data_IF_411590208403
#
_entry.id   IF_411590208403
#
_cell.length_a   1.000
_cell.length_b   1.000
_cell.length_c   1.000
_cell.angle_alpha   90.00
_cell.angle_beta   90.00
_cell.angle_gamma   90.00
#
_symmetry.space_group_name_H-M   'P 1'
#
loop_
_entity.id
_entity.type
_entity.pdbx_description
1 polymer ?
#
# COMPACT_ATOMS: atom_id res chain seq x y z
N UNK A 1 7.80 -10.12 14.61
CA UNK A 1 8.09 -11.19 14.07
C UNK A 1 7.14 -11.78 12.94
N UNK A 2 8.04 -12.29 11.93
CA UNK A 2 6.93 -12.74 10.18
C UNK A 2 7.55 -14.72 10.74
N UNK A 3 6.58 -14.78 10.27
CA UNK A 3 5.81 -15.73 10.44
C UNK A 3 5.33 -16.93 9.11
N UNK A 4 6.15 -17.83 8.55
CA UNK A 4 5.21 -19.16 7.22
C UNK A 4 3.92 -19.44 7.38
N UNK A 5 3.78 -19.76 8.72
CA UNK A 5 2.18 -20.26 8.58
C UNK A 5 2.13 -19.51 10.31
N UNK A 6 0.17 -19.58 10.70
CA UNK A 6 -0.04 -19.25 11.94
C UNK A 6 1.13 -20.01 12.90
N UNK A 7 1.59 -19.31 14.00
CA UNK A 7 2.08 -19.52 14.96
C UNK A 7 1.59 -20.37 16.33
N UNK A 8 1.77 -21.30 17.09
CA UNK A 8 1.07 -21.44 17.90
C UNK A 8 1.26 -20.71 19.33
N UNK A 9 0.85 -20.87 20.70
CA UNK A 9 0.93 -20.00 21.49
C UNK A 9 2.32 -20.49 22.17
N UNK A 10 2.82 -21.32 22.10
CA UNK A 10 4.30 -21.78 22.07
C UNK A 10 5.33 -21.15 22.11
N UNK A 11 5.04 -21.62 20.79
CA UNK A 11 5.98 -20.63 19.24
C UNK A 11 6.07 -18.65 19.83
N UNK A 12 4.79 -18.71 19.94
CA UNK A 12 5.04 -17.27 20.58
C UNK A 12 5.47 -16.82 21.89
N UNK A 13 5.58 -17.66 22.79
CA UNK A 13 5.93 -17.25 24.09
C UNK A 13 7.37 -17.83 23.89
N UNK A 14 8.18 -19.01 22.66
CA UNK A 14 9.53 -18.91 22.49
C UNK A 14 10.30 -17.61 22.27
N UNK A 15 9.49 -16.28 21.43
CA UNK A 15 10.29 -15.52 21.10
C UNK A 15 10.02 -14.58 22.34
N UNK A 16 9.35 -14.30 23.65
CA UNK A 16 9.44 -13.44 24.78
C UNK A 16 10.96 -14.32 25.38
N UNK A 17 11.10 -15.60 25.63
CA UNK A 17 11.86 -16.38 26.30
C UNK A 17 13.46 -16.04 25.21
N UNK A 18 13.14 -16.15 23.88
CA UNK A 18 14.64 -15.61 23.64
C UNK A 18 14.82 -14.04 23.65
N UNK A 19 13.89 -13.29 23.88
CA UNK A 19 14.54 -12.33 23.89
C UNK A 19 14.83 -11.80 25.54
N UNK A 20 15.34 -12.54 26.20
CA UNK A 20 15.06 -12.73 27.87
C UNK A 20 13.59 -12.06 28.68
N UNK A 21 12.76 -12.16 28.38
CA UNK A 21 11.77 -11.52 28.63
C UNK A 21 11.37 -11.88 29.83
N UNK A 22 11.26 -10.91 30.92
CA UNK A 22 11.16 -11.53 32.96
C UNK A 22 9.29 -12.13 32.83
N UNK A 23 8.39 -11.16 31.62
CA UNK A 23 7.16 -12.10 31.56
C UNK A 23 6.54 -11.69 30.10
N UNK A 24 5.60 -11.71 30.13
CA UNK A 24 4.84 -12.26 28.84
C UNK A 24 3.21 -11.90 29.25
N UNK A 25 2.41 -11.11 28.48
CA UNK A 25 1.51 -11.17 28.31
C UNK A 25 0.68 -11.38 26.90
N UNK A 26 0.25 -12.46 26.59
CA UNK A 26 -0.32 -13.22 25.15
C UNK A 26 -2.25 -12.05 25.25
N UNK A 27 -1.71 -11.01 23.96
CA UNK A 27 -2.70 -10.53 24.12
C UNK A 27 -4.44 -10.92 22.97
N UNK A 28 -3.37 -11.20 21.91
CA UNK A 28 -4.32 -12.41 21.09
C UNK A 28 -4.38 -13.18 20.91
N UNK A 29 -5.38 -13.85 21.63
CA UNK A 29 -5.77 -15.17 21.52
C UNK A 29 -5.54 -16.76 20.31
N UNK A 30 -5.12 -17.61 20.64
CA UNK A 30 -5.06 -18.93 19.60
C UNK A 30 -5.68 -18.81 18.33
N UNK A 31 -6.97 -18.38 18.18
CA UNK A 31 -7.89 -18.08 17.23
C UNK A 31 -8.28 -16.90 16.60
N UNK A 32 -7.40 -15.89 16.90
CA UNK A 32 -7.47 -14.63 16.51
C UNK A 32 -6.68 -15.11 15.01
N UNK A 33 -6.80 -13.86 14.40
CA UNK A 33 -6.55 -13.37 12.77
C UNK A 33 -5.13 -12.63 12.85
N UNK A 34 -4.26 -12.67 11.79
CA UNK A 34 -3.39 -11.88 12.12
C UNK A 34 -3.38 -10.62 12.03
N UNK A 35 -2.28 -9.49 12.22
CA UNK A 35 -1.69 -9.94 13.07
C UNK A 35 -1.86 -9.55 14.60
N UNK A 36 -1.13 -11.48 14.82
CA UNK A 36 -1.19 -11.27 16.42
C UNK A 36 -0.20 -10.51 17.40
N UNK A 37 -0.62 -10.09 19.03
CA UNK A 37 -0.11 -9.27 19.41
C UNK A 37 0.40 -9.74 20.73
N UNK A 38 1.48 -9.29 21.11
CA UNK A 38 1.70 -10.10 22.49
C UNK A 38 2.74 -8.76 23.22
N UNK A 39 2.53 -8.78 24.82
CA UNK A 39 3.26 -7.52 25.37
C UNK A 39 4.59 -8.40 26.16
N UNK A 40 6.13 -8.05 25.84
CA UNK A 40 6.81 -8.74 26.64
C UNK A 40 7.16 -8.04 27.94
N UNK A 41 7.59 -8.00 28.93
CA UNK A 41 8.26 -6.91 29.58
C UNK A 41 9.88 -7.78 30.18
N UNK A 42 11.04 -6.69 30.07
CA UNK A 42 11.98 -6.74 29.96
C UNK A 42 12.59 -6.55 31.28
N UNK A 43 13.69 -6.63 31.76
CA UNK A 43 14.62 -6.72 33.08
C UNK A 43 13.37 -6.68 34.32
N UNK A 44 11.91 -6.52 34.35
CA UNK A 44 11.82 -7.26 35.52
C UNK A 44 10.18 -7.31 35.41
N UNK A 45 9.57 -8.25 36.15
CA UNK A 45 7.93 -8.44 36.07
C UNK A 45 7.23 -7.27 35.56
N UNK A 46 5.69 -7.52 34.66
CA UNK A 46 5.07 -6.36 35.75
C UNK A 46 4.89 -6.27 37.33
N UNK A 47 4.23 -5.11 37.39
CA UNK A 47 4.29 -3.69 36.49
C UNK A 47 5.67 -2.81 36.47
N UNK A 48 6.83 -3.78 36.82
CA UNK A 48 7.81 -2.90 36.77
C UNK A 48 8.97 -2.90 36.25
N UNK A 49 8.50 -3.63 34.45
CA UNK A 49 9.22 -4.23 33.33
C UNK A 49 9.06 -3.34 32.41
N UNK A 50 9.93 -2.94 31.72
CA UNK A 50 9.92 -1.99 30.31
C UNK A 50 9.03 -3.13 29.63
N UNK A 51 7.98 -2.58 29.02
CA UNK A 51 6.41 -3.50 28.23
C UNK A 51 7.02 -2.94 26.83
N UNK A 52 7.32 -4.00 26.22
CA UNK A 52 7.35 -3.97 24.72
C UNK A 52 6.03 -4.82 24.05
N UNK A 53 5.83 -4.33 23.17
CA UNK A 53 4.57 -4.61 22.02
C UNK A 53 5.88 -5.76 21.18
N UNK A 54 5.15 -6.91 20.93
CA UNK A 54 5.82 -8.28 19.77
C UNK A 54 4.61 -8.35 18.84
N UNK A 55 4.33 -7.80 17.42
CA UNK A 55 3.40 -7.93 16.74
C UNK A 55 3.89 -9.38 16.04
N UNK A 56 3.12 -10.39 15.68
CA UNK A 56 3.45 -11.64 15.02
C UNK A 56 2.19 -11.57 13.69
N UNK A 57 3.28 -11.50 12.40
CA UNK A 57 2.19 -11.75 11.47
C UNK A 57 2.88 -12.32 10.13
N UNK A 58 2.17 -13.29 9.26
CA UNK A 58 2.19 -13.99 8.44
C UNK A 58 3.51 -13.28 7.71
N UNK A 59 4.58 -13.88 7.11
CA UNK A 59 5.37 -13.34 5.77
C UNK A 59 4.13 -13.02 4.46
N UNK A 60 3.48 -14.26 3.92
CA UNK A 60 2.96 -14.06 3.18
C UNK A 60 1.66 -12.78 2.91
N UNK A 61 1.56 -12.19 4.33
CA UNK A 61 0.51 -10.92 4.42
C UNK A 61 1.00 -9.86 3.74
N UNK A 62 2.48 -10.30 4.49
CA UNK A 62 3.47 -8.86 4.19
C UNK A 62 3.82 -8.73 2.90
N UNK A 63 4.26 -9.87 1.95
CA UNK A 63 4.86 -9.96 0.90
C UNK A 63 3.30 -9.28 -0.29
N UNK A 64 2.14 -10.17 0.05
CA UNK A 64 0.82 -9.32 -0.37
C UNK A 64 0.62 -7.81 -0.34
N UNK A 65 0.98 -7.56 0.88
CA UNK A 65 0.91 -5.62 1.31
C UNK A 65 2.08 -4.86 0.71
N UNK A 66 3.19 -5.24 0.43
CA UNK A 66 4.73 -4.80 -0.06
C UNK A 66 4.44 -4.84 -1.87
N UNK A 67 3.71 -5.69 -2.33
CA UNK A 67 3.74 -6.33 -3.78
C UNK A 67 2.45 -5.39 -4.06
N UNK A 68 1.15 -5.01 -3.52
CA UNK A 68 0.45 -4.35 -3.52
C UNK A 68 0.64 -2.88 -3.47
N UNK A 69 1.49 -2.28 -1.85
CA UNK A 69 2.10 -1.21 -2.32
C UNK A 69 2.57 -0.54 -3.61
N UNK A 70 4.18 -1.74 -3.38
CA UNK A 70 5.00 -1.32 -5.04
C UNK A 70 3.57 -1.29 -6.52
N UNK A 71 3.10 -1.74 -6.07
CA UNK A 71 2.04 -1.79 -7.89
C UNK A 71 1.03 0.01 -7.41
N UNK A 72 0.53 -0.17 -6.39
CA UNK A 72 -0.11 1.05 -6.46
C UNK A 72 0.86 2.63 -6.43
N UNK A 73 2.24 2.75 -6.10
CA UNK A 73 3.52 3.55 -5.95
C UNK A 73 3.74 3.71 -7.55
N UNK A 74 3.77 2.35 -8.16
CA UNK A 74 4.43 2.05 -9.58
C UNK A 74 3.11 3.43 -10.41
N UNK A 75 1.59 2.54 -10.58
CA UNK A 75 0.59 3.71 -11.25
C UNK A 75 0.29 4.82 -10.33
N UNK A 76 0.39 5.40 -9.33
CA UNK A 76 0.35 6.63 -8.69
C UNK A 76 1.21 7.51 -9.47
N UNK A 77 2.88 7.11 -9.80
CA UNK A 77 3.92 7.94 -10.09
C UNK A 77 3.20 7.66 -11.54
N UNK A 78 2.61 7.12 -12.61
CA UNK A 78 2.34 7.21 -13.76
C UNK A 78 1.12 8.28 -14.11
N UNK A 79 0.66 8.59 -12.91
CA UNK A 79 -0.16 9.55 -12.73
C UNK A 79 0.21 11.09 -12.59
N UNK A 80 1.02 10.94 -11.66
CA UNK A 80 1.95 12.06 -11.17
C UNK A 80 3.03 12.49 -12.80
N UNK A 81 3.36 11.60 -13.12
CA UNK A 81 4.34 11.70 -14.49
C UNK A 81 3.32 12.73 -15.52
N UNK A 82 2.03 12.24 -15.81
CA UNK A 82 1.23 12.70 -16.86
C UNK A 82 0.57 13.71 -16.50
N UNK A 83 0.37 14.15 -15.42
CA UNK A 83 0.27 15.67 -14.79
C UNK A 83 1.33 16.39 -14.93
N UNK A 84 2.23 16.29 -14.59
CA UNK A 84 3.73 16.91 -14.35
C UNK A 84 3.79 17.34 -15.63
N UNK A 85 3.60 16.62 -16.90
CA UNK A 85 4.07 16.70 -18.52
C UNK A 85 3.09 17.41 -18.81
N UNK A 86 1.51 17.39 -18.35
CA UNK A 86 0.27 18.27 -18.34
C UNK A 86 0.70 19.70 -17.96
N UNK A 87 1.72 20.24 -17.24
CA UNK A 87 1.67 21.36 -16.37
C UNK A 87 2.90 21.84 -16.67
N UNK A 88 3.66 21.03 -18.09
CA UNK A 88 5.03 21.41 -18.34
C UNK A 88 6.10 21.50 -17.76
N UNK A 89 5.74 20.63 -17.03
CA UNK A 89 7.14 19.88 -15.83
C UNK A 89 7.47 18.54 -15.94
N UNK A 90 9.21 18.92 -16.74
CA UNK A 90 10.02 17.83 -17.46
C UNK A 90 10.56 16.82 -16.05
N UNK A 91 11.07 17.80 -15.03
CA UNK A 91 11.65 17.37 -13.90
C UNK A 91 11.38 16.64 -12.69
N UNK A 92 10.25 15.95 -12.59
CA UNK A 92 9.11 15.19 -11.84
C UNK A 92 10.61 14.20 -11.15
N UNK A 93 11.12 14.01 -9.99
CA UNK A 93 12.51 13.34 -9.89
C UNK A 93 11.28 12.28 -9.13
N UNK A 94 11.64 11.17 -9.26
CA UNK A 94 10.95 9.85 -7.98
C UNK A 94 10.78 10.64 -6.88
N UNK A 95 10.86 11.93 -6.28
CA UNK A 95 10.51 12.01 -5.19
C UNK A 95 9.15 12.91 -5.15
N UNK A 96 8.26 12.88 -6.15
CA UNK A 96 7.48 13.33 -6.47
C UNK A 96 6.34 12.69 -4.85
N UNK A 97 6.12 12.03 -4.15
CA UNK A 97 5.53 11.29 -2.98
C UNK A 97 6.02 12.02 -1.97
N UNK A 98 7.08 12.27 -1.87
CA UNK A 98 8.03 13.07 -0.93
C UNK A 98 7.34 14.48 -0.71
N UNK A 99 6.60 15.28 -1.72
CA UNK A 99 6.37 16.52 -1.28
C UNK A 99 4.62 16.35 -1.84
N UNK A 100 4.00 15.65 -1.50
CA UNK A 100 2.52 15.39 -1.88
C UNK A 100 1.61 16.80 -1.52
N UNK A 101 1.89 17.07 -0.54
CA UNK A 101 1.49 18.78 -0.27
C UNK A 101 1.59 19.62 -1.03
N UNK A 102 3.04 19.91 -1.77
CA UNK A 102 3.29 20.74 -2.56
C UNK A 102 2.48 20.57 -3.77
N UNK A 103 1.97 19.80 -3.65
CA UNK A 103 1.34 19.04 -5.55
C UNK A 103 0.34 20.07 -5.64
N UNK A 104 -0.59 20.32 -5.22
CA UNK A 104 -1.69 21.40 -5.35
C UNK A 104 -1.13 23.07 -5.54
N UNK A 105 -0.12 23.49 -5.45
CA UNK A 105 0.20 24.37 -5.76
C UNK A 105 1.19 24.42 -7.18
N UNK A 106 2.17 23.48 -7.37
CA UNK A 106 2.80 22.74 -8.31
C UNK A 106 2.01 22.06 -9.47
N UNK A 107 0.88 21.57 -9.01
CA UNK A 107 0.30 21.32 -10.44
C UNK A 107 -1.08 21.89 -10.76
N UNK A 108 -1.02 23.04 -11.24
CA UNK A 108 -2.73 23.77 -11.62
C UNK A 108 -3.53 23.08 -12.34
N UNK A 109 -2.99 22.14 -13.06
CA UNK A 109 -4.13 21.34 -14.17
C UNK A 109 -3.89 19.69 -12.85
N UNK A 110 -5.02 19.89 -12.15
CA UNK A 110 -4.81 18.19 -11.34
C UNK A 110 -6.17 18.08 -11.13
N UNK A 111 -6.17 16.64 -10.46
CA UNK A 111 -7.62 16.13 -10.24
C UNK A 111 -7.82 17.25 -8.94
N UNK A 112 -9.08 17.04 -8.50
CA UNK A 112 -9.42 17.81 -7.08
C UNK A 112 -8.44 16.84 -6.01
N UNK A 113 -8.29 17.67 -5.08
CA UNK A 113 -7.84 16.68 -4.04
C UNK A 113 -6.46 15.62 -3.68
N UNK A 114 -5.93 16.05 -5.00
CA UNK A 114 -4.74 14.70 -5.74
C UNK A 114 -4.41 14.22 -4.62
N UNK A 115 -3.52 15.37 -4.04
CA UNK A 115 -2.31 14.88 -2.72
C UNK A 115 -3.04 13.92 -1.24
N UNK A 116 -4.69 14.26 -1.24
CA UNK A 116 -4.87 14.05 0.01
C UNK A 116 -5.69 12.25 -0.73
N UNK A 117 -6.35 12.28 -1.95
CA UNK A 117 -6.40 10.82 -2.68
C UNK A 117 -5.46 10.14 -2.59
N UNK A 118 -4.16 10.42 -3.41
CA UNK A 118 -2.71 9.48 -3.52
C UNK A 118 -2.56 9.18 -2.10
N UNK A 119 -2.73 9.63 -0.90
CA UNK A 119 -2.53 9.22 0.34
C UNK A 119 -3.62 8.14 0.77
N UNK A 120 -4.61 8.00 0.41
CA UNK A 120 -6.07 7.39 0.90
C UNK A 120 -5.89 6.22 0.23
N UNK A 121 -4.99 5.56 -1.07
CA UNK A 121 -5.02 4.62 -1.80
C UNK A 121 -4.35 3.87 -0.88
N UNK A 122 -3.21 4.17 0.04
CA UNK A 122 -2.49 3.02 0.86
C UNK A 122 -2.78 2.42 2.29
N UNK A 123 -3.78 4.00 2.19
CA UNK A 123 -4.68 3.74 3.81
C UNK A 123 -6.37 2.84 4.18
N UNK A 124 -6.71 3.20 2.84
CA UNK A 124 -8.09 2.34 2.53
C UNK A 124 -7.92 0.73 2.44
N UNK A 125 -8.30 -0.07 2.35
CA UNK A 125 -8.80 -1.24 2.35
C UNK A 125 -8.54 -1.99 1.12
N UNK A 126 -7.87 -2.49 0.50
CA UNK A 126 -7.25 -2.98 -0.89
C UNK A 126 -8.16 -2.34 -2.19
N UNK A 127 -9.07 -2.93 -2.42
CA UNK A 127 -10.27 -2.81 -3.34
C UNK A 127 -10.34 -1.51 -3.27
N UNK A 128 -10.74 -0.52 -2.11
CA UNK A 128 -11.58 0.63 -2.28
C UNK A 128 -9.94 1.57 -2.70
N UNK A 129 -8.55 1.19 -2.31
CA UNK A 129 -7.69 2.13 -2.77
C UNK A 129 -7.24 1.90 -4.53
N UNK A 130 -7.56 0.86 -4.92
CA UNK A 130 -7.74 0.64 -6.04
C UNK A 130 -8.58 1.18 -7.03
N UNK A 131 -9.88 1.36 -6.56
CA UNK A 131 -10.43 1.89 -7.41
C UNK A 131 -10.53 3.89 -6.85
N UNK A 132 -10.21 4.11 -5.87
CA UNK A 132 -9.69 5.31 -5.59
C UNK A 132 -8.55 5.78 -6.81
N UNK A 133 -7.49 5.26 -6.95
CA UNK A 133 -6.81 5.30 -7.89
C UNK A 133 -7.11 5.08 -9.42
N UNK A 134 -7.77 3.56 -9.78
CA UNK A 134 -8.72 3.93 -10.83
C UNK A 134 -9.10 5.43 -11.43
N UNK A 135 -10.19 6.32 -10.35
CA UNK A 135 -10.66 7.11 -10.35
C UNK A 135 -9.77 8.14 -10.63
N UNK A 136 -8.56 8.23 -10.29
CA UNK A 136 -7.84 9.16 -10.24
C UNK A 136 -7.29 9.51 -11.91
N UNK A 137 -7.00 7.92 -12.15
CA UNK A 137 -6.68 7.64 -13.54
C UNK A 137 -7.75 8.44 -14.84
N UNK A 138 -8.45 7.91 -14.54
CA UNK A 138 -10.02 8.60 -15.02
C UNK A 138 -10.50 10.12 -15.46
N UNK A 139 -9.71 10.50 -14.51
CA UNK A 139 -10.61 11.79 -14.09
C UNK A 139 -9.14 12.86 -14.67
N UNK A 140 -7.51 11.79 -14.81
CA UNK A 140 -6.46 12.49 -15.50
C UNK A 140 -6.89 12.57 -17.30
N UNK A 141 -7.18 11.56 -17.76
CA UNK A 141 -7.63 11.44 -18.79
C UNK A 141 -8.91 12.37 -19.15
N UNK A 142 -9.53 12.86 -18.54
CA UNK A 142 -10.53 13.73 -18.57
C UNK A 142 -9.76 15.18 -18.77
N UNK A 143 -8.60 15.25 -18.26
CA UNK A 143 -7.61 16.62 -18.20
C UNK A 143 -6.92 16.52 -19.23
N UNK A 144 -6.18 15.21 -19.63
CA UNK A 144 -5.45 15.12 -20.99
C UNK A 144 -6.68 15.60 -22.28
N UNK A 145 -7.59 15.01 -21.87
CA UNK A 145 -9.11 15.21 -22.90
C UNK A 145 -8.84 16.86 -23.50
N UNK A 146 -9.10 17.20 -22.30
CA UNK A 146 -9.14 18.74 -22.43
C UNK A 146 -8.02 20.08 -22.96
N UNK A 147 -6.74 19.45 -22.36
CA UNK A 147 -5.91 20.02 -22.47
C UNK A 147 -4.92 19.77 -23.83
N UNK A 148 -4.81 18.14 -24.58
CA UNK A 148 -4.30 17.83 -25.45
C UNK A 148 -5.50 17.12 -26.19
N UNK A 149 -5.49 18.04 -27.10
CA UNK A 149 -7.28 17.39 -27.82
C UNK A 149 -6.60 16.13 -29.11
N UNK A 150 -5.16 16.70 -29.35
CA UNK A 150 -4.48 15.53 -30.30
C UNK A 150 -4.40 14.10 -29.81
N UNK A 151 -4.64 14.04 -28.32
CA UNK A 151 -4.43 12.82 -27.96
C UNK A 151 -5.50 12.02 -28.28
N UNK A 152 -5.41 10.57 -28.53
CA UNK A 152 -6.84 9.41 -28.94
C UNK A 152 -6.96 9.16 -27.28
N UNK A 153 -7.75 9.51 -26.38
CA UNK A 153 -7.71 9.54 -25.12
C UNK A 153 -8.86 8.36 -25.28
N UNK A 154 -10.05 8.11 -25.97
CA UNK A 154 -10.57 7.62 -25.95
C UNK A 154 -10.52 6.13 -26.20
N UNK A 155 -9.07 5.58 -26.97
CA UNK A 155 -8.43 4.46 -27.42
C UNK A 155 -7.31 4.66 -25.95
N UNK A 156 -6.73 5.17 -25.21
CA UNK A 156 -6.32 4.95 -24.26
C UNK A 156 -6.89 4.45 -23.29
N UNK A 157 -8.37 4.84 -22.60
CA UNK A 157 -9.33 4.71 -21.92
C UNK A 157 -10.08 2.54 -22.48
N UNK A 158 -10.25 2.68 -23.32
CA UNK A 158 -10.65 1.19 -23.87
C UNK A 158 -9.56 0.33 -23.10
N UNK A 159 -7.96 0.87 -23.75
CA UNK A 159 -7.28 -0.23 -23.02
C UNK A 159 -7.12 -0.05 -21.98
N UNK A 160 -6.88 0.80 -20.70
CA UNK A 160 -6.92 0.66 -19.42
C UNK A 160 -8.10 0.27 -19.32
N UNK A 161 -9.44 0.28 -19.41
CA UNK A 161 -10.50 -0.75 -19.15
C UNK A 161 -10.90 -2.04 -19.10
N UNK A 162 -9.89 -2.21 -20.13
CA UNK A 162 -9.77 -3.84 -20.77
C UNK A 162 -9.12 -4.69 -19.56
N UNK A 163 -10.21 -5.74 -19.38
CA UNK A 163 -10.06 -6.82 -18.86
C UNK A 163 -9.33 -7.83 -19.00
N UNK A 164 -7.66 -7.54 -18.50
CA UNK A 164 -6.80 -8.08 -18.92
C UNK A 164 -6.98 -9.70 -17.64
N UNK A 165 -7.23 -10.93 -18.52
CA UNK A 165 -6.95 -11.97 -17.38
C UNK A 165 -5.56 -12.12 -17.37
N UNK A 166 -5.88 -12.61 -16.03
CA UNK A 166 -4.65 -12.93 -15.35
C UNK A 166 -3.60 -13.92 -16.44
N UNK A 167 -2.21 -14.50 -16.88
CA UNK A 167 -1.42 -15.07 -17.48
C UNK A 167 -1.74 -16.67 -17.12
N UNK A 168 -2.33 -17.04 -16.17
CA UNK A 168 -2.52 -18.00 -15.50
C UNK A 168 -3.56 -18.46 -15.54
N UNK A 169 -5.13 -17.92 -16.31
CA UNK A 169 -5.77 -18.42 -17.09
C UNK A 169 -5.96 -18.41 -18.30
N UNK A 170 -4.66 -18.33 -19.10
CA UNK A 170 -5.01 -18.88 -20.52
C UNK A 170 -4.37 -20.22 -20.90
N UNK A 171 -5.26 -20.87 -21.41
CA UNK A 171 -4.95 -22.11 -21.81
C UNK A 171 -4.15 -22.17 -22.72
N UNK A 172 -2.86 -23.46 -22.03
CA UNK A 172 -1.75 -23.36 -22.59
C UNK A 172 -2.06 -24.31 -23.95
N UNK A 173 -2.03 -23.70 -24.84
CA UNK A 173 -2.00 -24.63 -26.37
C UNK A 173 -1.31 -25.30 -26.34
N UNK A 174 -1.16 -26.78 -26.17
CA UNK A 174 -1.09 -27.79 -26.85
C UNK A 174 -0.85 -28.06 -28.39
#
# INVERSE_FOLDING_TARGET
>A
MFWSRRPTVEERAAVARAAYAADIRLVSGEDANPPWYDHIYLGAERPDGLMVEVVHTLTSLVDEALLLAREFMRIGSQVLNVLHALNGRYCGHPSAFKRLDALEHELPIAPHDLAARLRSVFTLPAPEGAEALRSLFEETYDLVEVHLPEVDVDRLRALFRSDRQPLETLPTTG
#
